data_IF_468986157474
#
_entry.id   IF_468986157474
#
_cell.length_a   1.000
_cell.length_b   1.000
_cell.length_c   1.000
_cell.angle_alpha   90.00
_cell.angle_beta   90.00
_cell.angle_gamma   90.00
#
_symmetry.space_group_name_H-M   'P 1'
#
loop_
_entity.id
_entity.type
_entity.pdbx_description
1 polymer ?
#
# COMPACT_ATOMS: atom_id res chain seq x y z
N UNK A 1 9.88 -0.34 7.79
CA UNK A 1 9.03 0.67 6.91
C UNK A 1 7.83 0.74 7.77
N UNK A 2 7.44 2.05 7.52
CA UNK A 2 6.63 2.75 8.44
C UNK A 2 5.59 2.97 6.94
N UNK A 3 4.36 2.78 7.99
CA UNK A 3 2.76 3.03 6.72
C UNK A 3 1.77 3.23 7.69
N UNK A 4 0.60 3.91 7.14
CA UNK A 4 -0.87 4.10 7.71
C UNK A 4 -1.71 2.49 7.22
N UNK A 5 -1.95 2.45 8.97
CA UNK A 5 -3.02 1.37 8.56
C UNK A 5 -4.37 2.33 7.83
N UNK A 6 -4.91 1.60 6.47
CA UNK A 6 -6.15 2.20 6.24
C UNK A 6 -6.65 2.61 7.03
N UNK A 7 -7.59 1.51 7.89
CA UNK A 7 -8.88 1.60 8.46
C UNK A 7 -8.50 2.70 9.78
N UNK A 8 -7.12 2.24 10.40
CA UNK A 8 -7.37 3.15 11.70
C UNK A 8 -6.75 4.22 11.33
N UNK A 9 -5.76 4.99 10.36
CA UNK A 9 -5.10 5.97 10.21
C UNK A 9 -4.06 6.14 11.47
N UNK A 10 -3.35 5.38 12.10
CA UNK A 10 -2.50 4.96 12.74
C UNK A 10 -1.40 4.67 12.28
N UNK A 11 0.04 5.07 12.39
CA UNK A 11 1.08 4.80 11.87
C UNK A 11 1.62 3.43 12.28
N UNK A 12 2.00 2.28 11.35
CA UNK A 12 2.45 1.06 11.78
C UNK A 12 4.14 0.78 11.61
N UNK A 13 4.62 0.36 11.75
CA UNK A 13 6.24 -0.10 11.91
C UNK A 13 6.20 -2.13 11.43
N UNK A 14 7.57 -1.99 11.12
CA UNK A 14 7.91 -3.60 10.79
C UNK A 14 8.14 -4.07 12.52
N UNK A 15 8.15 -3.47 13.33
CA UNK A 15 8.22 -3.67 14.77
C UNK A 15 6.87 -4.18 15.42
N UNK A 16 6.27 -4.67 14.73
CA UNK A 16 4.47 -4.67 15.19
C UNK A 16 3.59 -5.17 14.45
N UNK A 17 2.70 -6.71 15.17
CA UNK A 17 1.84 -6.83 14.38
C UNK A 17 0.87 -6.19 13.38
N UNK A 18 0.76 -6.41 12.35
CA UNK A 18 -0.80 -5.62 11.69
C UNK A 18 -1.75 -5.66 12.60
N UNK A 19 -2.62 -4.43 13.31
CA UNK A 19 -3.85 -4.98 13.74
C UNK A 19 -4.74 -5.40 12.94
N UNK A 20 -6.20 -6.05 13.26
CA UNK A 20 -7.00 -7.17 12.97
C UNK A 20 -7.86 -6.44 12.19
N UNK A 21 -7.63 -4.95 12.00
CA UNK A 21 -8.62 -4.48 11.18
C UNK A 21 -7.53 -3.98 9.71
N UNK A 22 -6.47 -3.77 10.03
CA UNK A 22 -5.69 -3.62 8.56
C UNK A 22 -5.34 -4.90 8.32
N UNK A 23 -5.32 -6.26 8.83
CA UNK A 23 -5.41 -7.82 8.34
C UNK A 23 -6.74 -7.62 7.44
N UNK A 24 -7.89 -7.42 8.28
CA UNK A 24 -9.03 -7.38 7.18
C UNK A 24 -9.00 -6.61 6.28
N UNK A 25 -8.76 -5.30 6.42
CA UNK A 25 -8.76 -4.78 5.16
C UNK A 25 -7.71 -5.36 3.77
N UNK A 26 -6.24 -5.97 4.08
CA UNK A 26 -5.74 -6.30 2.96
C UNK A 26 -6.46 -7.56 3.09
N UNK A 27 -7.13 -8.69 3.45
CA UNK A 27 -7.75 -9.39 2.90
C UNK A 27 -8.67 -8.86 2.10
N UNK A 28 -9.55 -8.26 2.30
CA UNK A 28 -10.67 -7.50 1.33
C UNK A 28 -10.02 -7.14 -0.29
N UNK A 29 -9.03 -6.72 0.24
CA UNK A 29 -7.92 -6.13 -1.12
C UNK A 29 -7.35 -6.97 -2.02
N UNK A 30 -7.35 -8.37 -1.51
CA UNK A 30 -7.08 -9.62 -1.81
C UNK A 30 -7.49 -9.66 -3.81
N UNK A 31 -6.34 -10.18 -4.45
CA UNK A 31 -7.36 -9.95 -6.02
C UNK A 31 -7.00 -8.62 -6.55
N UNK A 32 -7.05 -7.17 -5.86
CA UNK A 32 -7.03 -5.86 -6.24
C UNK A 32 -5.53 -5.50 -6.64
N UNK A 33 -5.82 -4.54 -7.83
CA UNK A 33 -4.60 -4.17 -7.84
C UNK A 33 -4.42 -3.59 -6.82
N UNK A 34 -3.34 -2.99 -5.68
CA UNK A 34 -2.62 -2.34 -4.77
C UNK A 34 -2.01 -1.36 -4.73
N UNK A 35 -1.75 0.12 -4.87
CA UNK A 35 -1.09 0.94 -4.43
C UNK A 35 -0.15 1.45 -3.52
N UNK A 36 0.63 1.18 -3.13
CA UNK A 36 1.64 1.96 -1.76
C UNK A 36 2.04 3.04 -2.13
N UNK A 37 2.21 4.51 -2.37
CA UNK A 37 2.34 5.63 -1.83
C UNK A 37 3.07 6.22 -0.66
N UNK A 38 3.63 7.31 -0.80
CA UNK A 38 4.11 8.22 -0.11
C UNK A 38 3.59 9.56 -0.95
N UNK A 39 3.51 10.41 0.36
CA UNK A 39 3.28 12.46 -0.48
C UNK A 39 4.66 12.77 0.03
N UNK A 40 4.84 13.45 -0.62
CA UNK A 40 5.93 14.72 -0.55
C UNK A 40 6.47 15.13 0.92
N UNK A 41 5.44 15.29 1.91
CA UNK A 41 5.72 15.53 2.51
C UNK A 41 5.07 14.80 3.80
N UNK A 42 5.51 13.44 4.05
CA UNK A 42 4.81 12.31 4.80
C UNK A 42 5.67 10.89 5.02
N UNK A 43 6.21 10.53 5.98
CA UNK A 43 7.20 9.68 5.89
C UNK A 43 6.67 8.23 6.16
N UNK A 44 5.80 8.51 6.51
CA UNK A 44 4.91 6.80 6.51
C UNK A 44 4.29 6.84 4.95
N UNK A 45 4.58 5.64 4.31
CA UNK A 45 3.56 4.77 2.98
C UNK A 45 2.02 4.67 3.44
N UNK A 46 1.47 5.01 2.82
CA UNK A 46 0.17 5.06 2.70
C UNK A 46 -0.51 3.34 1.34
N UNK A 47 -1.16 2.49 2.29
CA UNK A 47 -1.59 1.93 0.87
C UNK A 47 -3.27 1.89 0.84
N UNK A 48 -3.66 1.58 -0.66
CA UNK A 48 -4.43 1.97 -1.61
C UNK A 48 -5.25 1.28 -2.50
N UNK A 49 -6.31 1.09 -2.49
CA UNK A 49 -6.87 0.02 -4.13
C UNK A 49 -6.23 1.22 -4.98
N UNK A 50 -6.79 0.21 -6.71
CA UNK A 50 -6.81 0.74 -7.82
C UNK A 50 -8.28 1.94 -7.64
N UNK A 51 -9.29 1.96 -7.29
CA UNK A 51 -10.61 2.41 -7.00
C UNK A 51 -9.95 3.98 -6.68
N UNK A 52 -9.41 3.97 -5.30
CA UNK A 52 -9.25 4.85 -4.18
C UNK A 52 -7.94 5.73 -4.78
N UNK A 53 -7.26 4.90 -5.51
CA UNK A 53 -6.12 5.80 -6.56
C UNK A 53 -6.56 6.60 -7.37
N UNK A 54 -7.42 6.13 -8.20
CA UNK A 54 -8.15 6.90 -9.22
C UNK A 54 -9.09 7.86 -8.96
N UNK A 55 -10.22 7.48 -8.14
CA UNK A 55 -10.77 9.15 -7.03
C UNK A 55 -9.66 9.64 -6.72
N UNK A 56 -8.56 9.53 -5.80
CA UNK A 56 -7.67 10.88 -5.51
C UNK A 56 -7.05 11.69 -6.73
N UNK A 57 -6.65 10.64 -7.81
CA UNK A 57 -6.16 11.78 -9.33
C UNK A 57 -7.30 12.16 -9.89
N UNK A 58 -8.37 12.15 -9.98
CA UNK A 58 -9.70 12.89 -10.49
C UNK A 58 -9.81 14.34 -9.22
N UNK A 59 -10.08 14.13 -8.03
CA UNK A 59 -10.27 15.67 -7.16
C UNK A 59 -9.04 16.48 -7.40
N UNK A 60 -7.67 15.72 -7.36
CA UNK A 60 -6.95 16.78 -7.36
C UNK A 60 -5.49 16.71 -7.78
N UNK A 61 -4.60 17.23 -8.16
CA UNK A 61 -2.79 16.91 -8.64
C UNK A 61 -2.06 16.58 -7.50
N UNK A 62 -2.29 14.99 -7.25
CA UNK A 62 -1.00 14.34 -5.95
C UNK A 62 0.16 14.58 -6.29
N UNK A 63 0.26 15.11 -5.63
CA UNK A 63 2.33 15.55 -5.31
C UNK A 63 3.32 14.09 -4.28
N UNK A 64 3.73 13.03 -5.44
CA UNK A 64 3.84 11.68 -4.37
C UNK A 64 5.51 12.16 -4.62
N UNK A 65 6.65 11.79 -3.56
CA UNK A 65 7.59 11.51 -3.58
C UNK A 65 8.21 10.15 -4.16
N UNK A 66 7.07 8.80 -3.28
CA UNK A 66 7.02 7.38 -4.47
C UNK A 66 5.65 6.86 -4.39
N UNK A 67 5.98 5.87 -5.71
CA UNK A 67 4.27 5.20 -5.80
C UNK A 67 5.21 3.48 -6.34
N UNK A 68 4.30 3.06 -5.87
CA UNK A 68 4.76 1.60 -6.27
C UNK A 68 3.02 1.03 -6.64
N UNK A 69 2.91 0.20 -7.79
CA UNK A 69 1.30 -0.70 -7.83
C UNK A 69 1.92 -2.04 -7.61
N UNK A 70 1.05 -2.96 -7.40
CA UNK A 70 1.20 -3.94 -7.39
C UNK A 70 -0.33 -5.00 -7.71
N UNK A 71 -0.10 -5.62 -8.83
CA UNK A 71 -1.24 -6.39 -9.10
C UNK A 71 -0.99 -7.68 -8.73
N UNK A 72 -2.32 -8.60 -8.96
CA UNK A 72 -2.59 -9.60 -8.36
C UNK A 72 -2.28 -10.00 -6.51
N UNK A 73 -2.90 -9.30 -5.60
CA UNK A 73 -2.16 -8.84 -4.75
C UNK A 73 -3.06 -9.86 -3.78
N UNK A 74 -2.65 -10.73 -3.29
CA UNK A 74 -2.79 -11.76 -1.99
C UNK A 74 -2.59 -10.87 -0.33
N UNK A 75 -3.79 -10.61 -0.52
CA UNK A 75 -3.85 -10.26 1.82
C UNK A 75 -3.39 -10.80 2.59
N UNK A 76 -3.13 -12.71 2.16
CA UNK A 76 -2.56 -13.41 3.28
C UNK A 76 -1.63 -13.49 3.05
N UNK A 77 -0.43 -13.79 2.08
CA UNK A 77 0.81 -13.32 2.25
C UNK A 77 1.88 -11.92 1.97
N UNK A 78 0.51 -10.67 1.76
CA UNK A 78 0.93 -9.71 1.41
C UNK A 78 1.83 -9.46 0.49
N UNK A 79 1.61 -10.09 -0.42
CA UNK A 79 2.62 -10.26 -1.98
C UNK A 79 1.92 -10.01 -3.18
N UNK A 80 2.20 -9.13 -4.00
CA UNK A 80 1.91 -8.88 -5.26
C UNK A 80 2.78 -8.37 -6.20
N UNK A 81 2.45 -8.68 -7.86
CA UNK A 81 3.08 -8.49 -8.56
C UNK A 81 3.67 -7.07 -9.09
N UNK A 82 4.86 -6.77 -8.51
CA UNK A 82 5.83 -5.43 -9.19
C UNK A 82 5.47 -4.72 -10.35
N UNK A 83 5.66 -3.90 -10.55
CA UNK A 83 5.77 -3.48 -12.18
C UNK A 83 6.84 -3.76 -12.86
N UNK A 84 7.91 -4.93 -12.43
CA UNK A 84 9.13 -5.11 -12.97
C UNK A 84 8.37 -7.06 -13.49
N UNK A 85 7.15 -7.34 -13.07
CA UNK A 85 6.90 -8.60 -13.29
C UNK A 85 7.07 -9.52 -11.94
N UNK A 86 7.73 -9.24 -11.22
CA UNK A 86 8.31 -10.20 -9.80
C UNK A 86 7.06 -10.23 -8.94
N UNK A 87 6.57 -11.09 -8.30
CA UNK A 87 6.43 -11.23 -6.89
C UNK A 87 6.89 -10.82 -6.07
N UNK A 88 6.23 -9.93 -5.06
CA UNK A 88 6.85 -9.23 -3.82
C UNK A 88 6.28 -8.93 -2.78
N UNK A 89 6.94 -8.60 -1.41
CA UNK A 89 5.98 -8.10 -0.35
C UNK A 89 5.68 -6.80 -0.63
N UNK A 90 4.61 -6.14 -0.58
CA UNK A 90 4.19 -4.70 -0.57
C UNK A 90 5.25 -4.07 0.89
N UNK A 91 5.71 -4.68 2.05
CA UNK A 91 5.93 -4.41 3.09
C UNK A 91 7.65 -4.16 2.62
N UNK A 92 8.17 -4.85 1.38
CA UNK A 92 10.00 -4.49 1.11
C UNK A 92 9.98 -3.32 0.78
N UNK A 93 10.68 -2.60 1.05
CA UNK A 93 11.84 -1.46 0.49
C UNK A 93 11.83 -1.66 -1.00
N UNK A 94 11.61 -0.66 -1.95
CA UNK A 94 12.47 -0.35 -3.05
C UNK A 94 13.68 -0.06 -2.79
N UNK A 95 14.83 -1.14 -2.36
CA UNK A 95 15.68 -0.62 -2.64
C UNK A 95 16.32 -0.28 -3.85
N UNK A 96 16.53 0.81 -4.49
CA UNK A 96 18.23 1.69 -5.12
C UNK A 96 19.09 0.84 -5.61
#
# INVERSE_FOLDING_TARGET
MEFFCPPCQKVVDDSHHLCHQAQAWFHDASGKKLWRIRRLNQYAYQYITEDEYAYLCSGQSLILSEAQSFDDFDGTSYTGVDSRGKRTSIFKSSNK
#
